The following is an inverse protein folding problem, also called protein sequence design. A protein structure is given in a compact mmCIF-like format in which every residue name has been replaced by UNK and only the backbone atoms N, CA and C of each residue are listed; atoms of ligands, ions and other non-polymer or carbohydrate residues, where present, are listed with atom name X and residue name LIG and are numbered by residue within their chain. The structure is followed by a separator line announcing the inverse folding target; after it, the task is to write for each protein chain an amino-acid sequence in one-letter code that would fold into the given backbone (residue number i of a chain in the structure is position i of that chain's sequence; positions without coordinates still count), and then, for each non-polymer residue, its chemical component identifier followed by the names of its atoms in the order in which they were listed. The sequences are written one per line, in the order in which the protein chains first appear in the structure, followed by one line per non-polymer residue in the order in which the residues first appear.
data_IF_128565665520
#
_entry.id   IF_128565665520
#
_cell.length_a   1.000
_cell.length_b   1.000
_cell.length_c   1.000
_cell.angle_alpha   90.00
_cell.angle_beta   90.00
_cell.angle_gamma   90.00
#
_symmetry.space_group_name_H-M   'P 1'
#
loop_
_entity.id
_entity.type
_entity.pdbx_description
1 polymer ?
#
# COMPACT_ATOMS: atom_id res chain seq x y z
N UNK A 1 11.46 16.00 -12.56
CA UNK A 1 10.99 14.96 -13.33
C UNK A 1 10.75 13.50 -12.47
N UNK A 2 9.61 13.16 -13.09
CA UNK A 2 8.30 12.27 -12.65
C UNK A 2 9.59 10.84 -12.86
N UNK A 3 9.57 10.12 -11.59
CA UNK A 3 10.38 8.91 -11.48
C UNK A 3 9.37 7.83 -11.96
N UNK A 4 9.37 6.86 -13.02
CA UNK A 4 8.20 5.46 -13.05
C UNK A 4 9.00 4.70 -12.26
N UNK A 5 8.62 4.01 -11.63
CA UNK A 5 9.04 2.43 -11.14
C UNK A 5 8.23 1.23 -11.72
N UNK A 6 8.58 0.13 -11.93
CA UNK A 6 8.21 -0.59 -12.98
C UNK A 6 8.49 -2.30 -11.32
N UNK A 7 7.60 -2.86 -11.84
CA UNK A 7 7.17 -3.53 -10.95
C UNK A 7 8.29 -5.14 -11.45
N UNK A 8 8.44 -6.17 -11.11
CA UNK A 8 9.19 -7.04 -11.55
C UNK A 8 8.64 -7.93 -12.74
N UNK A 9 7.12 -7.57 -12.93
CA UNK A 9 6.72 -8.11 -14.21
C UNK A 9 6.00 -7.07 -14.88
N UNK A 10 6.74 -6.12 -15.11
CA UNK A 10 6.40 -5.22 -16.19
C UNK A 10 5.75 -4.62 -15.82
N UNK A 11 4.43 -3.98 -15.05
CA UNK A 11 3.68 -3.50 -14.57
C UNK A 11 4.68 -2.05 -13.85
N UNK A 12 3.27 -1.18 -14.04
CA UNK A 12 3.79 0.22 -13.78
C UNK A 12 3.41 0.12 -11.78
N UNK A 13 4.19 1.14 -11.37
CA UNK A 13 3.72 1.17 -9.64
C UNK A 13 2.74 2.15 -9.21
N UNK A 14 2.61 1.85 -8.24
CA UNK A 14 1.72 2.09 -7.94
C UNK A 14 2.08 4.01 -7.12
N UNK A 15 3.19 4.22 -7.23
CA UNK A 15 3.97 5.10 -6.60
C UNK A 15 4.45 6.13 -7.61
N UNK A 16 4.30 7.53 -7.89
CA UNK A 16 4.27 8.77 -8.31
C UNK A 16 5.34 9.60 -7.34
N UNK A 17 6.96 9.29 -7.02
CA UNK A 17 7.82 10.26 -6.06
C UNK A 17 8.48 10.76 -7.35
N UNK A 18 9.11 12.29 -6.86
CA UNK A 18 10.25 12.30 -7.02
C UNK A 18 11.52 11.94 -6.39
N UNK A 19 11.10 11.81 -5.19
CA UNK A 19 11.90 11.37 -4.54
C UNK A 19 12.50 9.63 -3.78
N UNK A 20 13.64 9.17 -4.16
CA UNK A 20 13.52 7.61 -3.75
C UNK A 20 13.23 7.53 -2.52
N UNK A 21 11.80 6.75 -2.29
CA UNK A 21 11.64 6.17 -1.61
C UNK A 21 11.56 4.42 -1.55
N UNK A 22 11.91 4.02 -0.85
CA UNK A 22 11.50 2.91 -0.45
C UNK A 22 10.32 2.27 0.06
N UNK A 23 9.96 0.97 -0.67
CA UNK A 23 8.38 0.72 -0.20
C UNK A 23 8.17 -1.05 -0.09
N UNK A 24 7.16 -1.55 0.09
CA UNK A 24 6.67 -2.61 -0.07
C UNK A 24 4.99 -2.43 -0.17
N UNK A 25 4.84 -2.68 -1.09
CA UNK A 25 3.64 -3.21 -1.87
C UNK A 25 2.71 -4.54 -1.60
N UNK A 26 1.85 -5.01 -1.19
CA UNK A 26 0.59 -5.60 -1.34
C UNK A 26 -0.11 -5.71 -2.27
N UNK A 27 -0.23 -6.05 -3.22
CA UNK A 27 -2.01 -6.01 -4.21
C UNK A 27 -2.72 -6.57 -3.79
N UNK A 28 -3.94 -6.60 -3.87
CA UNK A 28 -5.46 -6.91 -3.91
C UNK A 28 -6.57 -6.53 -4.49
N UNK A 29 -8.01 -6.88 -4.37
CA UNK A 29 -9.36 -6.85 -4.38
C UNK A 29 -10.08 -6.05 -3.41
N UNK A 30 -10.79 -5.18 -3.79
CA UNK A 30 -12.10 -5.35 -2.60
C UNK A 30 -13.68 -5.91 -3.75
N UNK A 31 -13.60 -7.15 -2.93
CA UNK A 31 -14.76 -8.25 -3.58
C UNK A 31 -16.21 -7.57 -2.45
N UNK A 32 -16.66 -6.34 -3.71
CA UNK A 32 -17.74 -5.93 -3.26
C UNK A 32 -18.33 -5.86 -4.75
N UNK A 33 -19.89 -5.81 -4.36
CA UNK A 33 -21.12 -5.04 -5.31
C UNK A 33 -21.16 -3.49 -5.11
N UNK A 34 -20.55 -3.13 -4.77
CA UNK A 34 -20.64 -1.64 -4.37
C UNK A 34 -20.10 -0.75 -5.55
N UNK A 35 -20.19 0.47 -6.15
CA UNK A 35 -19.93 0.98 -7.05
C UNK A 35 -18.69 1.83 -6.47
N UNK A 36 -17.09 1.75 -7.26
CA UNK A 36 -16.45 2.47 -6.64
C UNK A 36 -16.59 4.18 -6.41
N UNK A 37 -17.27 4.44 -6.42
CA UNK A 37 -17.50 6.05 -5.97
C UNK A 37 -18.38 6.10 -4.50
N UNK A 38 -18.86 4.88 -4.03
CA UNK A 38 -19.32 4.37 -3.11
C UNK A 38 -18.33 4.07 -1.94
N UNK A 39 -17.68 3.24 -2.61
CA UNK A 39 -16.17 2.97 -2.11
C UNK A 39 -15.20 4.14 -1.40
N UNK A 40 -14.89 4.79 -2.57
CA UNK A 40 -14.52 5.88 -2.17
C UNK A 40 -14.87 7.06 -1.55
N UNK A 41 -16.15 7.59 -1.51
CA UNK A 41 -16.47 8.07 -1.02
C UNK A 41 -16.54 7.79 0.72
N UNK A 42 -17.00 6.39 1.00
CA UNK A 42 -16.27 5.93 2.41
C UNK A 42 -15.03 5.98 2.79
N UNK A 43 -14.14 5.82 1.88
CA UNK A 43 -12.48 5.96 2.23
C UNK A 43 -12.62 7.29 2.86
N UNK A 44 -12.76 8.71 1.81
CA UNK A 44 -12.56 9.58 2.20
C UNK A 44 -13.20 10.18 3.47
N UNK A 45 -13.99 9.91 3.98
CA UNK A 45 -14.79 10.13 5.52
C UNK A 45 -13.97 9.57 6.54
N UNK A 46 -13.01 8.46 6.03
CA UNK A 46 -12.35 7.70 7.20
C UNK A 46 -10.53 8.15 6.84
N UNK A 47 -10.25 8.69 5.78
CA UNK A 47 -8.53 8.78 5.58
C UNK A 47 -8.33 9.89 4.71
N UNK A 48 -7.38 10.60 4.88
CA UNK A 48 -7.11 11.32 4.48
C UNK A 48 -6.27 11.15 2.76
N UNK A 49 -6.85 11.60 1.80
CA UNK A 49 -6.32 11.73 0.58
C UNK A 49 -4.97 12.08 -0.22
N UNK A 50 -3.92 11.83 -0.65
CA UNK A 50 -2.81 11.91 -1.09
C UNK A 50 -2.64 12.17 -2.65
N UNK A 51 -2.14 12.92 -2.54
CA UNK A 51 -2.02 13.50 -4.41
C UNK A 51 -0.34 12.82 -4.99
N UNK A 52 0.07 12.67 -4.62
CA UNK A 52 1.71 11.93 -5.00
C UNK A 52 1.88 11.06 -4.97
N UNK A 53 0.71 10.06 -5.09
CA UNK A 53 0.87 8.70 -5.65
C UNK A 53 0.25 8.17 -6.87
N UNK A 54 0.79 7.42 -7.40
CA UNK A 54 0.05 7.10 -9.05
C UNK A 54 -1.37 6.44 -9.75
N UNK A 55 -2.15 6.13 -8.13
CA UNK A 55 -3.22 5.82 -8.19
C UNK A 55 -4.45 6.58 -8.26
N UNK A 56 -5.46 5.84 -8.78
CA UNK A 56 -6.52 7.24 -8.85
C UNK A 56 -7.25 7.69 -7.67
N UNK A 57 -7.28 7.03 -6.95
CA UNK A 57 -7.14 7.84 -5.20
C UNK A 57 -6.04 7.05 -4.31
N UNK A 58 -4.94 7.07 -3.45
CA UNK A 58 -4.52 6.90 -2.64
C UNK A 58 -4.59 7.62 -1.39
N UNK A 59 -4.88 6.50 -0.17
CA UNK A 59 -5.50 7.21 1.34
C UNK A 59 -4.37 6.67 2.31
N UNK A 60 -3.77 7.73 3.03
CA UNK A 60 -3.11 7.73 3.92
C UNK A 60 -3.89 7.15 5.06
N UNK A 61 -3.36 5.77 6.02
CA UNK A 61 -4.18 4.93 6.33
C UNK A 61 -3.52 5.08 7.95
N UNK A 62 -1.87 5.26 8.19
CA UNK A 62 -1.14 5.63 9.28
C UNK A 62 -0.13 6.12 9.11
N UNK A 63 0.34 7.03 10.01
CA UNK A 63 1.99 7.55 9.88
C UNK A 63 2.81 6.63 10.80
N UNK A 64 3.20 6.47 10.67
CA UNK A 64 4.69 5.17 11.22
C UNK A 64 6.04 6.31 11.90
N UNK A 65 6.16 6.00 12.92
CA UNK A 65 7.04 6.32 13.34
C UNK A 65 8.37 6.52 13.05
N UNK A 66 9.31 7.56 12.54
CA UNK A 66 10.61 7.28 11.93
C UNK A 66 10.38 7.53 10.19
N UNK A 67 9.96 8.29 9.84
CA UNK A 67 9.46 8.40 8.61
C UNK A 67 8.55 7.70 7.90
N UNK A 68 8.24 6.31 8.45
CA UNK A 68 7.73 5.50 7.73
C UNK A 68 5.74 5.85 7.41
N UNK A 69 5.05 5.60 6.15
CA UNK A 69 3.79 5.39 6.05
C UNK A 69 3.08 4.60 5.78
N UNK A 70 1.92 4.36 6.50
CA UNK A 70 1.21 3.16 5.13
C UNK A 70 0.11 4.11 4.60
N UNK A 71 -0.27 3.25 3.20
CA UNK A 71 -1.29 3.80 2.37
C UNK A 71 -2.23 2.97 1.89
N UNK A 72 -3.50 3.27 1.28
CA UNK A 72 -4.28 2.37 0.55
C UNK A 72 -4.50 3.13 -0.31
N UNK A 73 -4.23 2.37 -1.63
CA UNK A 73 -4.33 3.09 -2.75
C UNK A 73 -5.76 1.88 -3.72
N UNK A 74 -6.32 2.72 -4.06
CA UNK A 74 -7.72 1.86 -4.86
C UNK A 74 -7.91 3.00 -6.16
N UNK A 75 -7.86 1.59 -7.27
CA UNK A 75 -8.31 1.74 -8.88
C UNK A 75 -9.81 1.66 -8.70
N UNK A 76 -10.68 2.14 -10.17
CA UNK A 76 -11.94 2.16 -10.50
C UNK A 76 -12.22 0.72 -10.81
N UNK A 77 -11.40 0.34 -11.16
CA UNK A 77 -12.01 -1.79 -11.21
C UNK A 77 -11.61 -2.50 -10.14
N UNK A 78 -11.70 -1.70 -9.13
CA UNK A 78 -11.47 -1.90 -7.32
C UNK A 78 -10.43 -2.93 -7.37
N UNK A 79 -8.98 -2.81 -7.74
CA UNK A 79 -7.82 -3.55 -7.53
C UNK A 79 -7.26 -2.23 -6.86
N UNK A 80 -6.88 -2.55 -5.74
CA UNK A 80 -6.12 -2.21 -4.82
C UNK A 80 -5.04 -2.40 -4.05
N UNK A 81 -4.32 -1.40 -3.19
CA UNK A 81 -2.32 -1.96 -2.99
C UNK A 81 -2.71 -1.70 -1.77
N UNK A 82 -2.10 -1.97 -0.67
CA UNK A 82 -1.22 -1.52 0.39
C UNK A 82 0.28 -1.58 0.42
N UNK A 83 0.48 -0.05 0.72
CA UNK A 83 1.98 0.51 0.30
C UNK A 83 2.17 0.69 2.00
N UNK A 84 3.63 0.28 2.37
CA UNK A 84 4.18 0.38 3.52
C UNK A 84 5.14 1.19 3.07
N UNK A 85 5.39 3.10 3.32
CA UNK A 85 6.26 3.15 2.47
C UNK A 85 7.33 4.10 3.47
N UNK A 86 9.11 3.92 3.77
CA UNK A 86 9.68 4.30 4.63
C UNK A 86 10.92 4.21 4.10
N UNK A 87 11.95 4.06 5.02
CA UNK A 87 13.35 3.61 4.96
C UNK A 87 13.20 1.94 5.80
N UNK A 88 13.15 1.21 5.21
CA UNK A 88 13.92 -0.06 5.60
C UNK A 88 15.01 -0.21 5.44
N UNK A 89 16.01 0.36 6.74
CA UNK A 89 17.08 0.17 7.42
C UNK A 89 17.61 -1.10 7.30
N UNK A 90 18.63 -2.18 7.38
CA UNK A 90 19.30 -3.56 8.41
C UNK A 90 19.96 -1.89 9.42
N UNK A 91 19.48 -2.46 10.91
CA UNK A 91 20.15 -2.27 11.87
C UNK A 91 19.58 -2.64 12.78
N UNK A 92 19.31 -3.34 13.78
CA UNK A 92 19.78 -3.39 15.39
C UNK A 92 20.76 -4.79 15.41
N UNK A 93 21.57 -4.33 16.15
CA UNK A 93 22.42 -5.94 16.10
C UNK A 93 21.85 -6.85 17.33
N UNK A 94 21.21 -7.55 16.85
CA UNK A 94 20.41 -8.36 17.42
C UNK A 94 19.16 -8.94 17.41
N UNK A 95 18.19 -8.38 16.31
CA UNK A 95 17.01 -8.45 16.06
C UNK A 95 17.02 -9.17 14.37
N UNK A 96 16.39 -11.03 14.67
CA UNK A 96 16.36 -11.42 13.60
C UNK A 96 15.34 -10.97 12.82
N UNK A 97 15.83 -10.81 10.76
CA UNK A 97 15.29 -10.31 9.89
C UNK A 97 13.71 -11.16 9.53
N UNK A 98 13.54 -12.23 10.41
CA UNK A 98 11.99 -12.96 10.54
C UNK A 98 10.88 -12.40 11.22
N UNK A 99 11.47 -11.65 11.93
CA UNK A 99 10.69 -10.91 12.90
C UNK A 99 9.83 -9.93 12.39
N UNK A 100 10.38 -9.27 11.74
CA UNK A 100 10.09 -7.96 11.41
C UNK A 100 9.08 -7.86 9.99
N UNK A 101 9.28 -9.15 9.11
CA UNK A 101 8.48 -9.38 8.09
C UNK A 101 7.12 -10.02 8.94
N UNK A 102 7.26 -11.00 9.91
CA UNK A 102 6.05 -11.68 10.66
C UNK A 102 4.68 -10.69 11.06
N UNK A 103 5.78 -9.32 11.93
CA UNK A 103 5.16 -8.15 12.13
C UNK A 103 4.33 -7.73 11.45
N UNK A 104 5.28 -7.34 9.92
CA UNK A 104 4.43 -6.62 8.83
C UNK A 104 3.35 -7.16 8.33
N UNK A 105 3.24 -8.58 7.95
CA UNK A 105 2.07 -9.46 7.78
C UNK A 105 0.74 -8.95 8.96
N UNK A 106 1.03 -9.01 10.14
CA UNK A 106 0.04 -8.97 11.02
C UNK A 106 -0.56 -7.59 11.03
N UNK A 107 0.29 -6.24 10.84
CA UNK A 107 -0.01 -4.81 10.09
C UNK A 107 -0.76 -5.12 9.33
N UNK A 108 -0.38 -5.32 8.52
CA UNK A 108 -1.32 -5.95 7.06
C UNK A 108 -2.83 -6.20 6.83
N UNK A 109 -2.31 -7.51 7.50
CA UNK A 109 -4.19 -8.26 7.66
C UNK A 109 -4.36 -7.41 8.29
N UNK A 110 -4.26 -7.10 9.81
CA UNK A 110 -5.42 -5.88 10.97
C UNK A 110 -5.67 -4.54 10.13
N UNK A 111 -4.78 -4.02 9.40
CA UNK A 111 -5.69 -2.73 8.60
C UNK A 111 -6.47 -3.10 7.28
N UNK A 112 -6.09 -4.18 6.83
CA UNK A 112 -6.80 -4.70 5.64
C UNK A 112 -8.35 -5.42 6.06
N UNK A 113 -8.40 -6.15 7.20
CA UNK A 113 -9.68 -6.18 7.99
C UNK A 113 -10.28 -4.58 8.20
N UNK A 114 -9.48 -4.07 9.00
CA UNK A 114 -9.92 -2.22 9.21
C UNK A 114 -10.74 -1.88 8.32
N UNK A 115 -9.73 -1.96 6.82
CA UNK A 115 -10.45 -0.92 5.62
C UNK A 115 -11.45 -1.87 4.83
N UNK A 116 -11.55 -3.19 5.36
CA UNK A 116 -12.55 -4.14 4.80
C UNK A 116 -14.02 -4.06 5.67
N UNK A 117 -14.39 -3.77 7.41
CA UNK A 117 -15.05 -3.44 7.57
C UNK A 117 -15.60 -2.08 7.35
N UNK A 118 -14.77 -0.80 6.93
CA UNK A 118 -15.45 0.25 6.75
C UNK A 118 -16.04 0.25 5.43
N UNK A 119 -15.21 -0.19 4.62
CA UNK A 119 -15.85 -0.44 3.06
C UNK A 119 -17.35 -1.69 3.24
N UNK A 120 -17.75 -1.93 3.77
CA UNK A 120 -18.64 -3.19 4.11
C UNK A 120 -18.43 -4.64 3.62
N UNK A 121 -17.16 -4.72 3.08
CA UNK A 121 -16.79 -5.90 2.12
C UNK A 121 -15.44 -6.59 2.45
N UNK A 122 -15.20 -7.80 2.02
CA UNK A 122 -13.30 -7.92 2.51
C UNK A 122 -12.32 -7.27 1.43
N UNK A 123 -11.19 -7.15 1.97
CA UNK A 123 -10.45 -6.83 1.11
C UNK A 123 -9.38 -8.48 1.10
N UNK A 124 -9.60 -8.67 -0.37
CA UNK A 124 -8.34 -10.09 -0.46
C UNK A 124 -7.39 -9.51 -1.30
N UNK A 125 -6.42 -9.42 -0.58
CA UNK A 125 -4.71 -9.72 -1.00
C UNK A 125 -4.56 -10.83 -2.16
N UNK A 126 -3.89 -10.44 -2.90
CA UNK A 126 -3.62 -11.61 -3.69
C UNK A 126 -1.78 -12.09 -3.07
N UNK A 127 -1.64 -12.85 -2.82
CA UNK A 127 0.09 -13.76 -2.41
C UNK A 127 0.68 -13.39 -3.69
N UNK A 128 1.10 -12.16 -3.78
CA UNK A 128 2.13 -11.94 -4.68
C UNK A 128 3.18 -11.70 -4.02
N UNK A 129 4.59 -12.03 -4.16
CA UNK A 129 5.90 -12.24 -3.54
C UNK A 129 6.05 -10.48 -3.85
N UNK A 130 6.82 -10.26 -2.55
CA UNK A 130 7.08 -8.92 -1.68
C UNK A 130 7.75 -8.46 -2.65
N UNK A 131 7.37 -7.42 -3.62
CA UNK A 131 8.25 -7.05 -4.69
C UNK A 131 9.23 -5.68 -4.36
N UNK A 132 10.83 -5.91 -4.21
CA UNK A 132 11.10 -4.41 -4.37
C UNK A 132 11.52 -3.64 -5.10
N UNK A 133 10.58 -2.69 -5.48
CA UNK A 133 10.50 -1.83 -6.82
C UNK A 133 11.76 -1.40 -6.82
N UNK A 134 12.55 -1.28 -7.56
CA UNK A 134 13.66 -0.31 -8.31
C UNK A 134 13.66 -0.42 -9.22
N UNK A 135 13.93 1.08 -9.36
CA UNK A 135 14.44 1.77 -10.25
C UNK A 135 14.34 1.59 -12.16
N UNK A 136 13.70 1.67 -12.31
CA UNK A 136 14.07 1.35 -14.30
C UNK A 136 15.36 2.13 -15.34
N UNK A 137 16.36 2.05 -15.20
CA UNK A 137 17.25 2.80 -15.90
C UNK A 137 16.70 3.09 -17.21
#
# INVERSE_FOLDING_TARGET
MLVMYITADGNEVWLRSSTRMTYISVSGVIETSNSYDVVRSTLRGSYTLLSNISSDDAFLVEELTDEGALVFCLRPDKHCALLLLGKFGCRREGQKPFAVLENLVEVIENRANEIGRRVGAPVRFEIVQPELAMRAE
#
